data_IF_795689638970
#
_entry.id   IF_795689638970
#
_cell.length_a   1.000
_cell.length_b   1.000
_cell.length_c   1.000
_cell.angle_alpha   90.00
_cell.angle_beta   90.00
_cell.angle_gamma   90.00
#
_symmetry.space_group_name_H-M   'P 1'
#
loop_
_entity.id
_entity.type
_entity.pdbx_description
1 polymer ?
#
# COMPACT_ATOMS: atom_id res chain seq x y z
N UNK A 1 -24.09 14.38 -24.05
CA UNK A 1 -23.03 15.05 -24.40
C UNK A 1 -21.89 13.37 -24.13
N UNK A 2 -22.18 12.93 -25.33
CA UNK A 2 -21.30 12.05 -25.21
C UNK A 2 -19.40 12.08 -24.56
N UNK A 3 -19.25 11.59 -23.47
CA UNK A 3 -17.94 11.63 -22.76
C UNK A 3 -17.01 10.72 -23.76
N UNK A 4 -16.13 11.43 -24.71
CA UNK A 4 -14.82 11.42 -25.62
C UNK A 4 -14.27 10.15 -24.63
N UNK A 5 -14.66 8.98 -25.30
CA UNK A 5 -13.15 7.85 -24.89
C UNK A 5 -11.80 8.77 -25.67
N UNK A 6 -11.44 9.77 -24.91
CA UNK A 6 -9.87 10.47 -25.30
C UNK A 6 -9.82 9.20 -24.41
N UNK A 7 -8.74 8.66 -25.73
CA UNK A 7 -7.43 7.70 -24.78
C UNK A 7 -6.81 8.25 -23.94
N UNK A 8 -6.32 8.36 -22.70
CA UNK A 8 -5.44 8.57 -22.39
C UNK A 8 -4.13 9.10 -22.37
N UNK A 9 -3.35 10.12 -23.04
CA UNK A 9 -2.09 10.15 -23.50
C UNK A 9 -1.31 9.95 -22.17
N UNK A 10 -0.75 8.80 -21.81
CA UNK A 10 0.04 8.47 -20.80
C UNK A 10 1.28 9.35 -21.03
N UNK A 11 1.88 9.53 -21.96
CA UNK A 11 3.07 10.57 -22.20
C UNK A 11 2.75 11.97 -22.09
N UNK A 12 2.03 12.17 -22.54
CA UNK A 12 1.19 13.96 -22.27
C UNK A 12 1.26 13.95 -19.99
N UNK A 13 0.42 12.84 -19.36
CA UNK A 13 0.53 12.79 -18.19
C UNK A 13 2.28 12.68 -17.53
N UNK A 14 2.74 12.13 -18.09
CA UNK A 14 3.89 11.48 -17.41
C UNK A 14 4.97 12.82 -17.35
N UNK A 15 4.85 13.88 -18.18
CA UNK A 15 5.40 14.94 -18.25
C UNK A 15 4.59 16.48 -17.63
N UNK A 16 3.36 16.46 -17.45
CA UNK A 16 2.69 17.54 -17.00
C UNK A 16 2.74 17.95 -15.69
N UNK A 17 3.72 17.74 -15.19
CA UNK A 17 4.62 17.47 -13.72
C UNK A 17 2.53 17.96 -12.62
N UNK A 18 1.66 17.40 -13.15
CA UNK A 18 0.21 17.48 -12.34
C UNK A 18 0.42 16.17 -11.46
N UNK A 19 0.79 16.39 -10.31
CA UNK A 19 0.77 15.54 -9.15
C UNK A 19 -0.42 14.78 -8.68
N UNK A 20 -1.43 15.28 -9.14
CA UNK A 20 -3.12 14.45 -9.05
C UNK A 20 -3.06 13.87 -9.97
N UNK A 21 -2.29 14.34 -11.42
CA UNK A 21 -2.79 13.10 -12.73
C UNK A 21 -1.72 12.12 -12.61
N UNK A 22 -0.65 12.36 -12.54
CA UNK A 22 0.89 11.31 -12.12
C UNK A 22 0.38 10.16 -11.25
N UNK A 23 -0.66 10.97 -10.34
CA UNK A 23 -0.35 9.83 -9.07
C UNK A 23 -2.05 8.76 -9.37
N UNK A 24 -2.59 9.59 -10.39
CA UNK A 24 -4.36 8.41 -10.83
C UNK A 24 -3.54 7.42 -11.38
N UNK A 25 -2.92 8.11 -12.44
CA UNK A 25 -2.26 6.89 -13.82
C UNK A 25 -1.16 6.36 -13.27
N UNK A 26 -0.14 6.63 -12.58
CA UNK A 26 0.76 5.64 -12.34
C UNK A 26 1.10 5.27 -10.78
N UNK A 27 -0.03 5.52 -9.81
CA UNK A 27 0.20 5.62 -8.51
C UNK A 27 1.49 6.64 -7.64
N UNK A 28 1.13 6.60 -6.86
CA UNK A 28 2.10 7.65 -5.65
C UNK A 28 3.82 7.46 -6.18
N UNK A 29 4.26 8.43 -6.33
CA UNK A 29 5.42 8.54 -5.88
C UNK A 29 6.64 8.51 -7.28
N UNK A 30 5.79 8.84 -8.35
CA UNK A 30 6.45 8.67 -9.54
C UNK A 30 6.39 10.59 -9.99
N UNK A 31 7.31 10.80 -10.45
CA UNK A 31 7.77 12.20 -10.61
C UNK A 31 8.98 12.37 -11.53
N UNK A 32 8.94 13.11 -12.37
CA UNK A 32 9.98 13.58 -13.38
C UNK A 32 10.05 15.03 -13.05
N UNK A 33 11.23 14.74 -13.30
CA UNK A 33 11.95 16.28 -12.82
C UNK A 33 12.42 16.66 -14.18
N UNK A 34 11.85 18.57 -14.16
CA UNK A 34 12.85 18.93 -16.03
C UNK A 34 13.99 19.09 -16.32
N UNK A 35 14.99 17.97 -15.73
CA UNK A 35 16.21 17.69 -15.43
C UNK A 35 16.83 16.61 -15.90
N UNK A 36 15.50 15.38 -15.82
CA UNK A 36 15.66 14.07 -16.52
C UNK A 36 15.73 14.25 -17.78
N UNK A 37 16.57 12.90 -18.08
CA UNK A 37 16.91 13.03 -19.44
C UNK A 37 16.30 11.68 -20.43
N UNK A 38 16.08 11.52 -21.22
CA UNK A 38 15.07 9.80 -21.48
C UNK A 38 15.43 8.52 -20.67
N UNK A 39 16.60 8.43 -20.75
CA UNK A 39 17.17 7.10 -19.72
C UNK A 39 16.55 7.14 -18.61
N UNK A 40 16.95 8.47 -18.00
CA UNK A 40 16.61 8.86 -16.07
C UNK A 40 15.05 8.56 -15.78
N UNK A 41 14.11 8.59 -17.20
CA UNK A 41 12.98 8.47 -16.76
C UNK A 41 12.73 7.11 -17.35
N UNK A 42 13.16 6.09 -18.12
CA UNK A 42 12.82 5.18 -18.38
C UNK A 42 13.28 4.22 -17.61
N UNK A 43 14.53 4.33 -16.50
CA UNK A 43 14.82 3.62 -15.58
C UNK A 43 13.98 4.05 -14.14
N UNK A 44 13.33 5.12 -13.65
CA UNK A 44 12.25 5.42 -13.06
C UNK A 44 11.13 4.29 -13.77
N UNK A 45 10.80 4.45 -14.35
CA UNK A 45 9.48 3.85 -14.70
C UNK A 45 9.55 2.25 -14.61
N UNK A 46 11.22 1.35 -14.48
CA UNK A 46 11.45 0.38 -14.70
C UNK A 46 11.18 0.03 -13.04
N UNK A 47 12.15 1.12 -12.22
CA UNK A 47 12.00 0.89 -10.76
C UNK A 47 10.70 0.90 -10.43
N UNK A 48 10.11 1.64 -10.96
CA UNK A 48 8.27 1.79 -10.40
C UNK A 48 7.86 0.05 -10.57
N UNK A 49 7.51 -0.42 -11.91
CA UNK A 49 7.56 -1.82 -12.71
C UNK A 49 7.88 -2.87 -11.41
N UNK A 50 9.29 -2.62 -10.99
CA UNK A 50 9.40 -3.64 -10.05
C UNK A 50 9.01 -3.20 -8.54
N UNK A 51 8.73 -2.11 -8.35
CA UNK A 51 7.62 -2.04 -6.71
C UNK A 51 6.70 -2.53 -6.88
N UNK A 52 5.54 -2.27 -7.91
CA UNK A 52 4.64 -2.70 -8.43
C UNK A 52 4.51 -4.29 -8.06
N UNK A 53 5.19 -4.79 -9.35
CA UNK A 53 5.36 -6.15 -8.37
C UNK A 53 5.46 -6.46 -7.45
N UNK A 54 6.49 -6.20 -6.27
CA UNK A 54 6.86 -6.22 -5.09
C UNK A 54 5.15 -6.45 -4.17
N UNK A 55 4.86 -4.88 -4.32
CA UNK A 55 3.09 -4.98 -4.01
C UNK A 55 2.86 -6.10 -4.45
N UNK A 56 2.42 -6.50 -5.43
CA UNK A 56 1.42 -7.36 -6.14
C UNK A 56 1.80 -8.88 -5.62
N UNK A 57 3.30 -9.30 -5.41
CA UNK A 57 3.46 -10.59 -4.96
C UNK A 57 3.22 -10.19 -3.33
N UNK A 58 3.23 -9.36 -2.30
CA UNK A 58 2.65 -9.35 -1.16
C UNK A 58 1.46 -9.35 -0.42
N UNK A 59 0.50 -8.51 -1.92
CA UNK A 59 -0.82 -8.84 -1.28
C UNK A 59 -1.45 -10.44 -1.47
N UNK A 60 -0.36 -10.90 -3.26
CA UNK A 60 -1.09 -11.96 -3.31
C UNK A 60 -0.28 -13.20 -2.06
N UNK A 61 0.53 -12.67 -1.61
CA UNK A 61 0.37 -13.79 -0.58
C UNK A 61 -0.17 -13.52 0.79
N UNK A 62 -0.54 -12.61 0.48
CA UNK A 62 -2.29 -12.46 2.05
C UNK A 62 -3.38 -12.56 1.78
N UNK A 63 -3.82 -12.89 0.18
CA UNK A 63 -4.90 -13.18 -0.27
C UNK A 63 -4.80 -15.11 0.03
N UNK A 64 -3.55 -15.37 -0.32
CA UNK A 64 -3.57 -17.06 -0.51
C UNK A 64 -3.15 -17.59 1.19
N UNK A 65 -2.89 -16.77 2.40
CA UNK A 65 -2.60 -16.77 3.45
C UNK A 65 -3.66 -16.91 4.93
N UNK A 66 -4.90 -16.95 4.06
CA UNK A 66 -6.07 -17.23 5.00
C UNK A 66 -6.37 -17.31 6.09
N UNK A 67 -5.65 -19.11 6.69
CA UNK A 67 -5.80 -19.35 7.92
C UNK A 67 -4.73 -18.24 9.15
N UNK A 68 -3.69 -18.42 8.79
CA UNK A 68 -2.36 -17.17 9.29
C UNK A 68 -3.16 -15.97 9.50
N UNK A 69 -3.84 -15.31 8.20
CA UNK A 69 -4.30 -14.29 8.37
C UNK A 69 -5.41 -14.00 9.95
N UNK A 70 -6.19 -15.24 9.96
CA UNK A 70 -6.96 -15.17 10.74
C UNK A 70 -6.94 -15.05 12.50
N UNK A 71 -5.45 -15.68 11.90
CA UNK A 71 -4.58 -15.75 13.27
C UNK A 71 -4.06 -14.98 13.90
N UNK A 72 -3.79 -14.08 12.98
CA UNK A 72 -2.97 -13.07 13.15
C UNK A 72 -3.55 -12.11 13.41
N UNK A 73 -4.63 -12.14 12.87
CA UNK A 73 -6.07 -10.91 13.36
C UNK A 73 -6.20 -10.74 14.36
N UNK A 74 -6.51 -12.57 14.83
CA UNK A 74 -7.01 -12.45 16.49
C UNK A 74 -6.05 -11.98 17.48
N UNK A 75 -4.64 -12.56 17.46
CA UNK A 75 -4.02 -11.88 18.04
C UNK A 75 -3.52 -10.04 18.05
N UNK A 76 -3.20 -9.80 16.90
CA UNK A 76 -3.71 -8.42 16.82
C UNK A 76 -4.66 -7.60 17.64
N UNK A 77 -5.99 -8.30 17.75
CA UNK A 77 -7.13 -8.08 18.25
C UNK A 77 -6.83 -8.03 19.46
N UNK A 78 -6.64 -9.11 20.48
CA UNK A 78 -6.30 -9.44 21.80
C UNK A 78 -5.50 -8.46 22.10
N UNK A 79 -3.62 -7.77 21.64
CA UNK A 79 -2.73 -7.48 22.05
C UNK A 79 -2.95 -5.82 22.24
N UNK A 80 -3.81 -5.27 21.28
CA UNK A 80 -4.91 -4.36 21.57
C UNK A 80 -5.84 -3.58 22.59
N UNK A 81 -6.36 -4.85 22.55
CA UNK A 81 -7.55 -4.96 24.60
C UNK A 81 -6.29 -4.83 25.16
N UNK A 82 -5.87 -5.69 25.79
CA UNK A 82 -4.91 -5.78 26.39
C UNK A 82 -3.89 -4.81 26.98
N UNK A 83 -3.43 -3.87 26.15
CA UNK A 83 -2.51 -2.76 25.59
C UNK A 83 -4.04 -1.38 26.13
N UNK A 84 -5.20 -1.89 26.17
CA UNK A 84 -6.25 -0.74 26.13
C UNK A 84 -6.44 -0.82 28.00
N UNK A 85 -6.14 -1.78 28.28
CA UNK A 85 -6.46 -2.04 30.20
C UNK A 85 -5.57 -1.45 30.67
N UNK A 86 -6.53 -0.97 32.22
CA UNK A 86 -5.40 -0.42 33.20
C UNK A 86 -4.86 -1.72 33.80
N UNK A 87 -3.85 -1.26 34.68
CA UNK A 87 -2.92 -2.37 35.72
C UNK A 87 -3.99 -3.56 36.40
N UNK A 88 -5.39 -2.86 37.15
CA UNK A 88 -6.15 -3.24 38.19
C UNK A 88 -6.12 -4.49 36.65
N UNK A 89 -7.07 -3.98 35.82
CA UNK A 89 -8.02 -5.02 34.98
C UNK A 89 -6.50 -6.09 34.36
N UNK A 90 -5.49 -5.44 33.99
CA UNK A 90 -4.74 -6.92 33.48
C UNK A 90 -4.51 -7.95 34.56
N UNK A 91 -4.60 -7.78 35.74
CA UNK A 91 -3.92 -8.12 36.96
C UNK A 91 -5.35 -9.49 37.52
N UNK A 92 -6.81 -8.84 37.27
CA UNK A 92 -7.50 -9.36 36.66
C UNK A 92 -7.57 -10.66 35.83
N UNK A 93 -7.60 -10.12 34.42
CA UNK A 93 -7.42 -10.55 33.12
C UNK A 93 -6.11 -12.20 33.23
N UNK A 94 -5.26 -11.85 34.12
CA UNK A 94 -4.19 -12.63 34.37
C UNK A 94 -4.61 -13.54 35.28
N UNK A 95 -5.07 -13.52 36.68
CA UNK A 95 -5.90 -13.99 37.51
C UNK A 95 -7.04 -15.00 36.50
N UNK A 96 -7.73 -14.38 36.29
CA UNK A 96 -8.95 -15.65 34.66
C UNK A 96 -8.10 -16.37 33.82
N UNK A 97 -7.00 -16.41 33.56
CA UNK A 97 -5.65 -17.08 32.61
C UNK A 97 -5.34 -18.61 33.17
N UNK A 98 -4.51 -18.09 34.33
CA UNK A 98 -4.27 -18.81 35.68
C UNK A 98 -4.76 -19.82 36.29
N UNK A 99 -6.52 -20.36 36.18
CA UNK A 99 -7.33 -20.78 36.93
C UNK A 99 -7.52 -22.12 35.16
#
# INVERSE_FOLDING_TARGET
MTEENASLNVLDVLVSNDRSELSKTFGVGLYISEEDDVDQVITKCETFITRYKNYIDNLNFIINSRETLASEMRKAKAKRYISSLSQAEKEELKSLLEN
#
